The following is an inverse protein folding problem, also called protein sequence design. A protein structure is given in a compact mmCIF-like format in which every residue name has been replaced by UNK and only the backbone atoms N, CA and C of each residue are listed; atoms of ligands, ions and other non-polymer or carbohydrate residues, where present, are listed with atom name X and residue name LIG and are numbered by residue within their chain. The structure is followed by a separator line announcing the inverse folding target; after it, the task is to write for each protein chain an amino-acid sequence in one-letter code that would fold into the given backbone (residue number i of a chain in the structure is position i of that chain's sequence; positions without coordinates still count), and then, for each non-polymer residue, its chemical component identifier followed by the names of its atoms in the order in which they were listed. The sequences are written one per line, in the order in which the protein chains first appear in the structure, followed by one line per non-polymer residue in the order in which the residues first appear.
data_IF_749527362454
#
_entry.id   IF_749527362454
#
_cell.length_a   1.000
_cell.length_b   1.000
_cell.length_c   1.000
_cell.angle_alpha   90.00
_cell.angle_beta   90.00
_cell.angle_gamma   90.00
#
_symmetry.space_group_name_H-M   'P 1'
#
loop_
_entity.id
_entity.type
_entity.pdbx_description
1 polymer ?
#
# COMPACT_ATOMS: atom_id res chain seq x y z
N UNK A 1 -3.45 11.33 -4.58
CA UNK A 1 -4.42 10.77 -3.76
C UNK A 1 -4.06 11.78 -2.59
N UNK A 2 -5.35 12.23 -1.87
CA UNK A 2 -4.94 13.36 -0.86
C UNK A 2 -5.76 11.98 0.59
N UNK A 3 -4.94 12.64 1.50
CA UNK A 3 -5.79 12.10 3.12
C UNK A 3 -6.71 12.42 3.47
N UNK A 4 -7.59 12.08 3.27
CA UNK A 4 -9.38 12.97 3.06
C UNK A 4 -9.29 13.36 5.27
N UNK A 5 -8.67 11.89 5.61
CA UNK A 5 -8.70 11.73 6.99
C UNK A 5 -7.74 12.66 7.84
N UNK A 6 -7.27 13.61 7.38
CA UNK A 6 -5.68 14.26 8.33
C UNK A 6 -7.21 15.62 9.17
N UNK A 7 -6.58 15.82 10.58
CA UNK A 7 -7.42 15.95 11.23
C UNK A 7 -7.29 17.43 11.24
N UNK A 8 -7.96 18.19 10.37
CA UNK A 8 -7.90 19.54 9.55
C UNK A 8 -9.40 19.91 9.54
N UNK A 9 -10.09 20.90 10.23
CA UNK A 9 -11.46 21.66 10.25
C UNK A 9 -11.71 22.39 9.20
N UNK A 10 -10.80 22.85 7.98
CA UNK A 10 -10.54 23.21 6.65
C UNK A 10 -11.09 22.65 5.81
N UNK A 11 -11.11 21.17 5.76
CA UNK A 11 -11.45 20.40 5.41
C UNK A 11 -12.73 19.50 5.42
N UNK A 12 -13.24 19.81 6.34
CA UNK A 12 -14.95 19.13 6.85
C UNK A 12 -15.68 19.68 5.85
N UNK A 13 -16.12 20.61 4.98
CA UNK A 13 -16.86 20.94 3.68
C UNK A 13 -16.80 20.13 2.73
N UNK A 14 -15.28 19.90 2.38
CA UNK A 14 -14.78 19.04 1.31
C UNK A 14 -14.78 17.36 1.91
N UNK A 15 -14.79 17.31 2.93
CA UNK A 15 -14.80 15.67 3.46
C UNK A 15 -16.77 15.56 2.95
N UNK A 16 -17.17 16.46 3.32
CA UNK A 16 -18.61 15.88 3.61
C UNK A 16 -19.27 15.94 1.93
N UNK A 17 -18.78 16.66 0.77
CA UNK A 17 -18.99 16.76 -0.21
C UNK A 17 -18.56 15.31 -0.85
N UNK A 18 -17.50 15.05 -0.24
CA UNK A 18 -16.93 13.14 -0.59
C UNK A 18 -17.79 12.29 -0.24
N UNK A 19 -18.32 12.64 0.67
CA UNK A 19 -19.07 11.19 1.12
C UNK A 19 -20.76 11.19 0.70
N UNK A 20 -20.95 12.49 0.23
CA UNK A 20 -21.91 12.49 -0.91
C UNK A 20 -22.11 12.02 -2.13
N UNK A 21 -20.59 12.40 -2.82
CA UNK A 21 -20.21 11.55 -4.35
C UNK A 21 -20.04 10.16 -4.20
N UNK A 22 -19.64 9.70 -3.34
CA UNK A 22 -19.13 8.44 -2.97
C UNK A 22 -20.35 7.59 -2.86
N UNK A 23 -21.28 7.98 -2.50
CA UNK A 23 -22.54 7.43 -2.13
C UNK A 23 -23.83 7.83 -3.36
N UNK A 24 -23.26 8.29 -3.83
CA UNK A 24 -23.89 8.55 -5.14
C UNK A 24 -23.62 8.32 -6.67
N UNK A 25 -22.73 7.31 -6.01
CA UNK A 25 -21.44 6.78 -7.17
C UNK A 25 -21.31 5.44 -6.72
N UNK A 26 -22.28 4.34 -6.85
CA UNK A 26 -22.76 2.96 -6.03
C UNK A 26 -21.64 2.01 -7.44
N UNK A 27 -21.27 2.41 -8.36
CA UNK A 27 -21.01 1.60 -9.42
C UNK A 27 -19.25 1.91 -9.53
N UNK A 28 -18.86 2.68 -8.86
CA UNK A 28 -17.27 3.23 -8.68
C UNK A 28 -16.76 2.40 -7.43
N UNK A 29 -15.74 1.36 -7.04
CA UNK A 29 -15.12 1.45 -6.01
C UNK A 29 -14.02 2.53 -5.90
N UNK A 30 -14.22 3.47 -4.47
CA UNK A 30 -13.36 4.35 -4.07
C UNK A 30 -12.16 3.84 -2.97
N UNK A 31 -11.02 3.98 -3.69
CA UNK A 31 -9.83 3.28 -2.89
C UNK A 31 -9.40 4.79 -1.78
N UNK A 32 -9.80 4.81 -0.59
CA UNK A 32 -9.57 5.46 0.23
C UNK A 32 -7.82 5.28 0.93
N UNK A 33 -7.29 5.77 0.79
CA UNK A 33 -5.88 5.88 1.72
C UNK A 33 -5.48 6.48 2.63
N UNK A 34 -4.92 6.18 3.75
CA UNK A 34 -4.84 7.42 5.03
C UNK A 34 -3.57 6.68 5.43
N UNK A 35 -2.91 7.77 6.48
CA UNK A 35 -1.92 7.35 7.63
C UNK A 35 -2.54 7.53 9.09
N UNK A 36 -4.04 7.42 8.93
CA UNK A 36 -4.50 7.79 10.13
C UNK A 36 -5.93 7.09 10.34
N UNK A 37 -5.54 5.65 10.36
CA UNK A 37 -7.06 5.14 10.27
C UNK A 37 -7.88 5.05 11.63
N UNK A 38 -7.17 5.39 12.54
CA UNK A 38 -7.69 5.30 14.14
C UNK A 38 -8.66 6.58 13.86
N UNK A 39 -8.23 7.25 12.76
CA UNK A 39 -9.60 8.62 12.80
C UNK A 39 -10.69 8.76 11.82
N UNK A 40 -10.63 7.23 10.96
CA UNK A 40 -11.25 6.96 10.11
C UNK A 40 -13.10 7.01 10.66
N UNK A 41 -13.13 6.25 11.32
CA UNK A 41 -14.65 5.99 12.67
C UNK A 41 -15.02 7.20 12.89
N UNK A 42 -14.43 8.44 13.82
CA UNK A 42 -14.14 9.70 13.74
C UNK A 42 -14.86 10.83 12.75
N UNK A 43 -14.33 10.59 11.60
CA UNK A 43 -14.91 11.05 10.33
C UNK A 43 -15.62 10.91 9.29
N UNK A 44 -16.00 9.47 8.68
CA UNK A 44 -17.37 8.95 8.26
C UNK A 44 -18.33 9.23 8.85
N UNK A 45 -19.40 9.43 8.01
CA UNK A 45 -20.87 10.02 8.48
C UNK A 45 -21.69 8.24 8.60
N UNK A 46 -21.07 7.32 8.31
CA UNK A 46 -21.69 5.70 7.89
C UNK A 46 -22.12 4.88 9.28
N UNK A 47 -21.17 5.01 10.31
CA UNK A 47 -21.37 4.73 11.53
C UNK A 47 -21.26 2.78 10.83
N UNK A 48 -22.36 2.00 11.22
CA UNK A 48 -22.34 0.70 10.86
C UNK A 48 -22.36 0.22 9.52
N UNK A 49 -23.44 1.60 9.20
CA UNK A 49 -23.73 1.07 7.47
C UNK A 49 -22.88 1.57 6.59
N UNK A 50 -21.75 0.74 6.32
CA UNK A 50 -20.52 1.19 5.50
C UNK A 50 -21.43 1.06 4.23
N UNK A 51 -20.33 2.01 3.05
CA UNK A 51 -20.85 1.45 1.49
C UNK A 51 -20.06 0.49 0.97
N UNK A 52 -20.84 -0.39 0.24
CA UNK A 52 -19.88 -1.63 -0.44
C UNK A 52 -18.64 -0.93 -0.95
N UNK A 53 -18.85 0.10 -2.24
CA UNK A 53 -18.27 0.45 -2.76
C UNK A 53 -17.31 1.61 -2.45
N UNK A 54 -16.42 0.98 -1.05
CA UNK A 54 -15.28 1.32 -0.37
C UNK A 54 -14.48 0.45 -0.13
N UNK A 55 -12.88 0.32 -0.66
CA UNK A 55 -11.62 -0.21 -0.36
C UNK A 55 -10.88 1.14 0.49
N UNK A 56 -10.82 0.95 1.75
CA UNK A 56 -10.21 1.56 2.84
C UNK A 56 -9.06 0.75 3.40
N UNK A 57 -7.92 2.16 2.75
CA UNK A 57 -6.47 0.86 3.01
C UNK A 57 -5.87 1.72 4.40
N UNK A 58 -4.17 1.85 4.64
CA UNK A 58 -3.49 2.08 5.54
C UNK A 58 -2.49 2.07 4.69
N UNK A 59 -1.37 3.15 4.99
CA UNK A 59 -0.13 2.94 4.53
C UNK A 59 0.31 2.04 5.76
N UNK A 60 1.55 1.08 5.07
CA UNK A 60 2.76 0.90 6.54
C UNK A 60 3.83 0.43 5.59
N UNK A 61 4.55 1.35 6.30
CA UNK A 61 6.34 1.69 5.32
C UNK A 61 7.40 0.36 6.01
N UNK A 62 6.52 0.25 7.43
CA UNK A 62 7.37 -0.68 8.02
C UNK A 62 6.75 -1.61 9.42
N UNK A 63 7.27 -2.78 10.01
CA UNK A 63 6.81 -3.04 11.28
C UNK A 63 5.98 -2.64 11.56
N UNK A 64 6.63 -1.06 12.52
CA UNK A 64 6.51 0.21 13.76
C UNK A 64 5.10 0.31 13.42
N UNK A 65 5.00 0.84 11.60
CA UNK A 65 3.76 1.27 11.86
C UNK A 65 2.70 -0.10 11.46
N UNK A 66 2.96 -0.60 10.98
CA UNK A 66 2.28 -2.24 11.32
C UNK A 66 1.47 -2.55 12.31
N UNK A 67 2.26 -2.34 13.42
CA UNK A 67 1.60 -2.87 14.74
C UNK A 67 0.72 -1.04 15.52
N UNK A 68 0.70 -0.55 14.71
CA UNK A 68 0.49 0.71 15.47
C UNK A 68 -1.04 0.87 14.51
N UNK A 69 -1.32 0.22 13.15
CA UNK A 69 -2.11 1.18 12.09
C UNK A 69 -3.26 -0.36 12.06
N UNK A 70 -2.95 -1.25 12.07
CA UNK A 70 -3.47 -2.36 11.47
C UNK A 70 -4.59 -3.04 12.29
N UNK A 71 -4.49 -2.22 13.74
CA UNK A 71 -5.44 -3.28 14.34
C UNK A 71 -6.74 -2.50 14.50
N UNK A 72 -6.74 -0.61 13.71
CA UNK A 72 -7.28 0.13 13.64
C UNK A 72 -8.41 0.19 12.32
N UNK A 73 -7.53 -0.75 11.23
CA UNK A 73 -7.96 -1.09 9.79
C UNK A 73 -8.73 -1.93 10.15
N UNK A 74 -8.51 -3.26 11.12
CA UNK A 74 -8.85 -4.35 11.10
C UNK A 74 -10.51 -4.40 11.66
N UNK A 75 -10.63 -3.41 12.77
CA UNK A 75 -11.89 -2.96 13.15
C UNK A 75 -12.92 -2.21 12.19
N UNK A 76 -12.65 -1.77 10.83
CA UNK A 76 -13.54 -0.80 10.16
C UNK A 76 -14.23 -1.79 9.32
N UNK A 77 -15.69 -1.95 9.25
CA UNK A 77 -15.96 -2.76 8.00
C UNK A 77 -16.31 -1.95 6.38
N UNK A 78 -14.61 -1.99 5.97
CA UNK A 78 -14.94 -1.82 4.63
C UNK A 78 -15.31 -3.52 3.77
N UNK A 79 -16.08 -2.87 2.68
CA UNK A 79 -15.77 -3.81 1.76
C UNK A 79 -14.60 -5.19 1.16
N UNK A 80 -13.43 -3.63 0.55
CA UNK A 80 -11.86 -4.45 0.95
C UNK A 80 -11.02 -3.37 2.24
N UNK A 81 -10.21 -4.02 2.64
CA UNK A 81 -9.29 -3.35 3.84
C UNK A 81 -7.89 -3.55 3.00
N UNK A 82 -7.13 -2.72 2.32
CA UNK A 82 -5.94 -2.72 1.63
C UNK A 82 -4.74 -2.15 2.90
N UNK A 83 -3.47 -2.86 2.11
CA UNK A 83 -2.43 -2.58 2.81
C UNK A 83 -0.84 -1.69 1.66
N UNK A 84 -0.91 0.04 1.56
CA UNK A 84 -0.15 0.37 0.91
C UNK A 84 1.05 0.26 1.65
N UNK A 85 2.03 -0.65 1.34
CA UNK A 85 3.11 -0.81 2.23
C UNK A 85 4.35 -0.15 0.73
N UNK A 86 3.78 1.17 0.71
CA UNK A 86 4.88 2.45 -0.59
C UNK A 86 4.76 3.60 0.07
N UNK A 87 6.56 4.14 0.36
CA UNK A 87 7.67 2.53 -0.20
C UNK A 87 7.42 1.95 1.51
N UNK A 88 8.23 0.49 1.04
CA UNK A 88 8.80 -0.44 1.65
C UNK A 88 9.84 -0.05 2.16
N UNK A 89 9.88 0.51 3.78
CA UNK A 89 10.88 0.91 4.20
C UNK A 89 11.90 0.20 5.47
N UNK A 90 11.36 -0.92 5.59
CA UNK A 90 11.64 -2.61 6.56
C UNK A 90 10.78 -3.87 6.02
N UNK A 91 11.32 -4.75 6.58
CA UNK A 91 10.80 -6.04 6.55
C UNK A 91 9.90 -5.90 7.30
N UNK A 92 8.46 -6.23 7.22
CA UNK A 92 7.12 -6.57 7.02
C UNK A 92 6.29 -7.90 7.49
N UNK A 93 6.66 -7.97 8.49
CA UNK A 93 5.70 -9.58 9.01
C UNK A 93 4.38 -8.89 9.04
N UNK A 94 3.03 -9.32 8.36
CA UNK A 94 1.86 -9.25 8.29
C UNK A 94 1.09 -10.22 8.21
N UNK A 95 1.50 -11.69 8.30
CA UNK A 95 0.73 -12.78 7.95
C UNK A 95 -0.49 -13.20 9.00
N UNK A 96 -0.92 -12.74 9.54
CA UNK A 96 -1.78 -12.86 11.05
C UNK A 96 -2.63 -12.01 10.78
N UNK A 97 -2.75 -11.11 9.54
CA UNK A 97 -3.58 -10.41 9.26
C UNK A 97 -4.33 -10.00 8.03
N UNK A 98 -3.67 -11.15 7.09
CA UNK A 98 -4.21 -11.88 5.82
C UNK A 98 -5.02 -12.32 5.44
N UNK A 99 -6.11 -12.10 5.26
CA UNK A 99 -7.44 -13.27 4.91
C UNK A 99 -8.33 -12.46 5.94
N UNK A 100 -8.17 -13.11 6.94
CA UNK A 100 -9.61 -12.57 7.73
C UNK A 100 -9.84 -11.13 7.82
N UNK A 101 -8.43 -10.15 7.92
CA UNK A 101 -8.31 -8.75 8.11
C UNK A 101 -8.31 -7.84 7.16
N UNK A 102 -7.21 -8.37 5.86
CA UNK A 102 -6.71 -7.42 5.03
C UNK A 102 -6.54 -8.77 3.37
N UNK A 103 -7.80 -8.20 2.56
CA UNK A 103 -8.02 -8.50 1.17
C UNK A 103 -7.09 -7.67 0.31
N UNK A 104 -6.03 -7.11 0.45
CA UNK A 104 -4.88 -6.22 -0.50
C UNK A 104 -3.56 -5.92 -0.39
N UNK A 105 -2.59 -6.05 -0.94
CA UNK A 105 -1.36 -5.55 -0.64
C UNK A 105 -1.06 -4.90 -1.84
N UNK A 106 -0.57 -3.65 -1.36
CA UNK A 106 0.34 -2.99 -2.76
C UNK A 106 1.90 -2.78 -2.23
N UNK A 107 2.93 -2.82 -2.78
CA UNK A 107 3.76 -2.64 -2.45
C UNK A 107 4.65 -2.16 -3.39
N UNK A 108 5.90 -0.93 -3.21
CA UNK A 108 6.89 -0.53 -3.90
C UNK A 108 8.03 0.31 -3.46
N UNK A 109 9.18 0.87 -3.95
CA UNK A 109 9.92 1.65 -3.59
C UNK A 109 9.72 3.10 -3.40
N UNK A 110 10.89 3.91 -2.93
CA UNK A 110 10.61 5.11 -3.29
C UNK A 110 11.49 5.39 -4.07
N UNK A 111 10.66 7.04 -4.32
CA UNK A 111 11.28 7.67 -5.74
C UNK A 111 11.48 9.06 -5.43
N UNK A 112 12.29 9.82 -6.32
CA UNK A 112 12.63 11.16 -5.99
C UNK A 112 13.90 11.43 -5.94
N UNK A 113 14.62 12.15 -5.64
CA UNK A 113 16.05 13.14 -5.18
C UNK A 113 16.80 12.17 -4.17
N UNK A 114 15.99 12.06 -2.82
CA UNK A 114 16.42 11.44 -1.55
C UNK A 114 15.94 9.78 -1.59
N UNK A 115 15.21 9.25 -2.44
CA UNK A 115 14.76 7.61 -2.68
C UNK A 115 16.31 6.95 -1.94
N UNK A 116 15.49 6.08 -1.23
CA UNK A 116 16.64 4.93 -0.43
C UNK A 116 16.35 3.28 -1.37
N UNK A 117 17.07 2.79 -1.80
CA UNK A 117 17.18 1.36 -2.21
C UNK A 117 16.48 0.72 -1.05
N UNK A 118 15.30 0.49 -1.70
CA UNK A 118 14.74 -0.96 -0.54
C UNK A 118 14.89 -2.08 -0.70
N UNK A 119 15.05 -3.03 0.62
CA UNK A 119 15.49 -4.62 -0.18
C UNK A 119 14.80 -5.28 -1.39
N UNK A 120 14.97 -6.00 -1.91
CA UNK A 120 14.48 -7.25 -2.80
C UNK A 120 13.79 -8.07 -1.60
N UNK A 121 14.48 -8.74 -0.86
CA UNK A 121 13.79 -9.40 0.00
C UNK A 121 12.76 -9.44 1.14
N UNK A 122 12.70 -7.93 1.26
CA UNK A 122 11.10 -7.52 1.95
C UNK A 122 10.40 -7.75 1.22
N UNK A 123 10.26 -7.59 -0.09
CA UNK A 123 9.44 -7.56 -1.45
C UNK A 123 8.72 -9.08 -1.89
N UNK A 124 9.50 -9.67 -1.72
CA UNK A 124 9.62 -11.23 -1.52
C UNK A 124 9.04 -12.22 -0.64
N UNK A 125 9.47 -12.24 0.66
CA UNK A 125 8.98 -12.35 1.76
C UNK A 125 7.15 -11.79 1.74
N UNK A 126 6.89 -10.64 1.65
CA UNK A 126 5.50 -10.21 1.68
C UNK A 126 4.53 -10.81 0.32
N UNK A 127 5.37 -10.63 -0.66
CA UNK A 127 4.75 -11.52 -1.67
C UNK A 127 4.42 -13.19 -1.35
N UNK A 128 5.50 -13.83 -0.56
CA UNK A 128 5.22 -14.79 0.12
C UNK A 128 4.27 -15.10 1.01
N UNK A 129 4.26 -14.30 1.98
CA UNK A 129 2.56 -14.19 2.82
C UNK A 129 1.73 -13.96 2.01
N UNK A 130 1.48 -13.30 1.19
CA UNK A 130 0.45 -13.38 0.24
C UNK A 130 -0.30 -14.14 -0.04
N UNK A 131 0.78 -14.89 -1.13
CA UNK A 131 0.02 -16.29 -1.66
C UNK A 131 0.14 -17.41 -0.97
N UNK A 132 0.74 -17.45 0.68
CA UNK A 132 0.37 -18.32 1.66
C UNK A 132 -0.65 -18.31 1.55
N UNK A 133 -1.71 -16.83 2.12
CA UNK A 133 -2.91 -16.78 2.33
C UNK A 133 -3.82 -16.45 1.46
N UNK A 134 -3.82 -16.39 0.01
CA UNK A 134 -4.05 -16.42 -1.02
C UNK A 134 -4.91 -14.71 -1.46
N UNK A 135 -4.47 -14.09 -0.71
CA UNK A 135 -4.25 -12.55 -0.32
C UNK A 135 -4.05 -11.79 -2.03
N UNK A 136 -4.77 -11.00 -2.78
CA UNK A 136 -4.12 -10.46 -4.24
C UNK A 136 -2.85 -9.61 -3.67
N UNK A 137 -1.95 -9.29 -4.57
CA UNK A 137 -0.65 -8.61 -3.98
C UNK A 137 -0.54 -8.22 -5.56
N UNK A 138 -0.02 -6.80 -5.52
CA UNK A 138 0.20 -5.52 -6.57
C UNK A 138 1.89 -5.16 -6.00
N UNK A 139 2.69 -5.40 -7.11
CA UNK A 139 3.93 -4.81 -7.19
C UNK A 139 3.91 -3.70 -8.57
N UNK A 140 3.80 -2.07 -7.38
CA UNK A 140 3.74 -1.18 -8.00
C UNK A 140 4.75 -1.16 -9.21
N UNK A 141 6.05 -0.88 -8.13
CA UNK A 141 7.29 -0.55 -8.97
C UNK A 141 8.45 -0.88 -7.90
N UNK A 142 9.81 -0.53 -8.73
CA UNK A 142 10.55 -0.39 -7.49
C UNK A 142 11.10 0.79 -7.06
N UNK A 143 10.87 1.79 -7.91
CA UNK A 143 10.80 3.27 -7.25
C UNK A 143 12.47 4.03 -8.19
N UNK A 144 13.31 4.56 -7.42
CA UNK A 144 14.18 5.17 -8.31
C UNK A 144 15.25 4.13 -8.41
N UNK A 145 15.36 2.48 -7.56
CA UNK A 145 16.54 1.66 -7.59
C UNK A 145 15.82 0.47 -8.09
N UNK A 146 17.24 -0.35 -8.65
CA UNK A 146 16.94 -1.69 -9.03
C UNK A 146 17.69 -2.87 -8.80
N UNK A 147 17.74 -3.98 -8.72
CA UNK A 147 18.55 -4.54 -7.99
C UNK A 147 19.31 -4.61 -9.92
N UNK A 148 20.66 -4.62 -9.37
CA UNK A 148 21.63 -4.47 -10.64
C UNK A 148 22.01 -5.37 -11.69
N UNK A 149 20.88 -6.49 -11.55
CA UNK A 149 21.20 -7.72 -12.47
C UNK A 149 20.71 -7.30 -14.13
N UNK A 150 21.95 -7.07 -14.89
CA UNK A 150 21.67 -7.17 -16.40
C UNK A 150 21.51 -5.75 -16.87
N UNK A 151 22.09 -4.60 -16.06
CA UNK A 151 21.79 -3.26 -16.47
C UNK A 151 23.88 -2.86 -16.52
N UNK A 152 23.79 -2.64 -18.07
CA UNK A 152 25.23 -1.87 -18.47
C UNK A 152 25.17 -0.48 -18.17
N UNK A 153 25.27 -0.11 -16.76
CA UNK A 153 25.55 1.13 -16.63
C UNK A 153 26.54 1.87 -16.09
N UNK A 154 27.77 2.22 -16.67
CA UNK A 154 28.70 2.72 -16.33
C UNK A 154 28.96 4.24 -15.70
N UNK A 155 27.89 4.77 -15.41
CA UNK A 155 27.06 6.24 -14.97
C UNK A 155 26.22 6.09 -13.54
N UNK A 156 25.94 4.27 -13.36
CA UNK A 156 24.48 4.60 -12.04
C UNK A 156 25.25 4.84 -10.95
N UNK A 157 24.82 5.65 -9.72
CA UNK A 157 25.03 5.20 -8.43
C UNK A 157 24.43 3.93 -8.47
N UNK A 158 25.41 3.48 -7.45
CA UNK A 158 25.10 2.08 -6.90
C UNK A 158 25.22 2.05 -5.49
N UNK A 159 24.27 1.08 -4.59
CA UNK A 159 24.51 1.41 -2.97
C UNK A 159 24.07 -0.16 -2.49
N UNK A 160 23.92 -0.66 -1.08
CA UNK A 160 23.59 -1.76 -0.74
C UNK A 160 21.93 -1.56 -0.19
N UNK A 161 21.37 -2.28 -0.70
CA UNK A 161 20.01 -2.68 0.27
C UNK A 161 20.52 -3.08 1.80
N UNK A 162 19.79 -3.57 2.78
CA UNK A 162 19.87 -3.96 3.99
C UNK A 162 20.11 -5.19 3.60
N UNK A 163 19.60 -6.13 2.79
CA UNK A 163 19.73 -7.45 2.41
C UNK A 163 21.08 -7.71 1.89
N UNK A 164 22.17 -6.73 1.64
CA UNK A 164 23.53 -7.22 1.10
C UNK A 164 23.06 -6.87 -0.17
N UNK A 165 21.67 -7.08 -1.13
CA UNK A 165 21.89 -6.64 -2.47
C UNK A 165 22.20 -5.37 -2.94
N UNK A 166 23.21 -5.38 -4.22
CA UNK A 166 23.32 -4.36 -4.67
C UNK A 166 22.51 -3.74 -5.63
N UNK A 167 21.81 -2.71 -5.53
CA UNK A 167 21.01 -1.69 -6.20
C UNK A 167 21.43 -0.71 -6.82
N UNK A 168 21.13 -0.82 -8.02
CA UNK A 168 21.36 0.85 -9.09
C UNK A 168 20.46 1.65 -8.98
N UNK A 169 20.87 3.46 -9.20
CA UNK A 169 19.93 4.35 -9.22
C UNK A 169 19.33 4.16 -10.64
N UNK A 170 18.67 3.96 -11.32
CA UNK A 170 18.28 4.24 -12.94
C UNK A 170 16.80 5.03 -12.86
N UNK A 171 16.37 5.71 -11.63
CA UNK A 171 15.48 6.16 -12.25
C UNK A 171 14.05 5.37 -12.27
N UNK A 172 12.96 5.79 -11.65
CA UNK A 172 11.24 5.36 -11.32
C UNK A 172 11.17 4.60 -13.04
N UNK A 173 11.13 5.30 -14.09
CA UNK A 173 10.84 4.27 -15.36
C UNK A 173 11.71 3.79 -15.78
N UNK A 174 12.86 3.17 -15.74
CA UNK A 174 14.13 2.34 -15.73
C UNK A 174 13.82 1.37 -15.02
N UNK A 175 13.68 1.33 -14.01
CA UNK A 175 13.63 0.64 -12.55
C UNK A 175 12.44 -0.12 -12.68
N UNK A 176 11.29 -0.19 -13.21
CA UNK A 176 10.31 -0.66 -13.74
C UNK A 176 9.36 -1.66 -12.79
N UNK A 177 8.81 -2.87 -12.96
CA UNK A 177 7.61 -3.17 -11.87
C UNK A 177 7.89 -4.68 -11.80
N UNK A 178 8.99 -5.24 -12.57
CA UNK A 178 9.44 -7.34 -12.66
C UNK A 178 9.51 -7.31 -11.33
N UNK A 179 9.27 -8.39 -10.68
CA UNK A 179 9.30 -8.72 -9.15
C UNK A 179 9.79 -10.20 -9.35
N UNK A 180 10.63 -10.74 -8.97
CA UNK A 180 11.03 -12.25 -9.24
C UNK A 180 10.98 -12.82 -10.79
N UNK A 181 10.82 -11.77 -11.66
CA UNK A 181 10.35 -12.47 -13.24
C UNK A 181 9.30 -12.18 -13.99
N UNK A 182 8.17 -11.56 -12.63
CA UNK A 182 6.90 -11.35 -13.05
C UNK A 182 6.40 -9.96 -12.42
N UNK A 183 5.11 -9.80 -13.14
CA UNK A 183 4.53 -8.93 -13.24
C UNK A 183 3.19 -9.11 -12.00
N UNK A 184 3.59 -8.13 -11.40
CA UNK A 184 2.02 -8.80 -10.22
C UNK A 184 0.92 -7.83 -10.11
N UNK A 185 -0.22 -7.70 -10.70
CA UNK A 185 -0.82 -7.13 -10.69
C UNK A 185 -2.38 -7.46 -9.69
N UNK A 186 -2.31 -8.18 -9.01
CA UNK A 186 -3.54 -8.43 -8.19
C UNK A 186 -4.71 -7.68 -7.85
N UNK A 187 -5.74 -7.54 -7.80
CA UNK A 187 -6.90 -7.13 -7.20
C UNK A 187 -7.47 -7.75 -6.18
N UNK A 188 -8.43 -7.36 -5.41
CA UNK A 188 -8.86 -7.59 -4.61
C UNK A 188 -10.62 -8.05 -5.24
N UNK A 189 -11.43 -8.97 -4.03
CA UNK A 189 -12.76 -8.78 -4.83
C UNK A 189 -13.00 -8.33 -3.19
N UNK A 190 -14.38 -7.57 -3.51
CA UNK A 190 -14.97 -6.72 -2.65
C UNK A 190 -15.50 -8.11 -1.13
N UNK A 191 -15.55 -8.11 -0.12
CA UNK A 191 -16.43 -9.04 0.69
C UNK A 191 -17.67 -9.40 0.30
N UNK A 192 -18.27 -10.33 0.12
CA UNK A 192 -19.71 -10.80 -0.15
C UNK A 192 -20.27 -10.42 1.31
N UNK A 193 -21.29 -9.18 1.33
CA UNK A 193 -22.08 -8.92 2.60
C UNK A 193 -22.46 -10.02 2.61
#
# INVERSE_FOLDING_TARGET
MADVFEDRRDLDDARIRLWKLIEATPNLDWLLLTKRPELVRKMVPWGQSWPANIWLGTTVEDQEWAEERLPHLAEIPAAVRFISAEPLLGSLNISRWLGEHIDWVITGGESGPKARPSSPSWFLDLLNQCMASEVPFHFKQWGDWAPGQGLNLAKARASHAADGTMMLRVGKKAAGRVLDGAIWDGLPKSRSA
#
